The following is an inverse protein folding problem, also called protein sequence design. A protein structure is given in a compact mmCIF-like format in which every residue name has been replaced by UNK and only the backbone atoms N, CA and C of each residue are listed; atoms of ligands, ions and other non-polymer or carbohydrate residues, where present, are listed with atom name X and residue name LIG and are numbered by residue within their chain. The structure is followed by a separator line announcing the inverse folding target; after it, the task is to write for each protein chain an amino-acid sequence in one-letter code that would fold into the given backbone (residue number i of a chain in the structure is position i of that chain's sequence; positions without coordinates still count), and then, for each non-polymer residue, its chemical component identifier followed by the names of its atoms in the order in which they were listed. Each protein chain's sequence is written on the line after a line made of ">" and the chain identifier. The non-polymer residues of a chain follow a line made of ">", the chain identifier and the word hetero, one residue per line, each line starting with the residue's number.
data_IF_511114830320
#
_entry.id   IF_511114830320
#
_cell.length_a   1.000
_cell.length_b   1.000
_cell.length_c   1.000
_cell.angle_alpha   90.00
_cell.angle_beta   90.00
_cell.angle_gamma   90.00
#
_symmetry.space_group_name_H-M   'P 1'
#
loop_
_entity.id
_entity.type
_entity.pdbx_description
1 polymer ?
#
# COMPACT_ATOMS: atom_id res chain seq x y z
N UNK A 1 -8.32 -3.90 23.09
CA UNK A 1 -9.01 -3.57 21.86
C UNK A 1 -8.10 -1.95 21.29
N UNK A 2 -8.09 -2.25 19.73
CA UNK A 2 -7.07 -1.18 19.27
C UNK A 2 -7.00 0.34 20.12
N UNK A 3 -6.87 0.92 20.15
CA UNK A 3 -6.84 2.37 20.74
C UNK A 3 -7.47 3.23 19.99
N UNK A 4 -7.41 3.36 18.67
CA UNK A 4 -7.84 4.23 17.70
C UNK A 4 -8.40 3.37 16.28
N UNK A 5 -9.60 4.05 16.02
CA UNK A 5 -10.28 3.29 14.77
C UNK A 5 -9.56 3.46 13.42
N UNK A 6 -9.66 2.92 12.61
CA UNK A 6 -9.02 2.76 11.28
C UNK A 6 -9.96 3.28 10.26
N UNK A 7 -9.31 5.05 9.99
CA UNK A 7 -10.19 6.26 9.47
C UNK A 7 -9.72 5.44 7.54
N UNK A 8 -11.16 6.29 7.28
CA UNK A 8 -11.17 5.84 6.20
C UNK A 8 -12.17 7.22 5.01
N UNK A 9 -11.91 7.33 4.40
CA UNK A 9 -12.61 8.83 3.16
C UNK A 9 -13.66 7.77 1.86
N UNK A 10 -14.22 8.08 1.51
CA UNK A 10 -15.61 7.73 0.59
C UNK A 10 -14.89 8.41 -1.08
N UNK A 11 -14.21 7.47 -2.04
CA UNK A 11 -13.73 7.83 -3.01
C UNK A 11 -15.19 6.90 -4.23
N UNK A 12 -15.28 8.16 -5.11
CA UNK A 12 -16.25 7.51 -6.64
C UNK A 12 -14.95 6.65 -7.58
N UNK A 13 -15.12 5.54 -7.79
CA UNK A 13 -14.63 4.88 -9.02
C UNK A 13 -15.39 4.32 -9.82
N UNK A 14 -15.10 4.44 -11.14
CA UNK A 14 -15.72 3.49 -12.24
C UNK A 14 -15.46 1.96 -12.45
N UNK A 15 -15.98 1.11 -12.07
CA UNK A 15 -15.72 -0.46 -11.60
C UNK A 15 -16.75 -1.27 -12.43
N UNK A 16 -16.58 -2.35 -12.96
CA UNK A 16 -17.18 -3.02 -13.99
C UNK A 16 -18.19 -3.71 -13.15
N UNK A 17 -19.42 -3.58 -13.31
CA UNK A 17 -20.53 -4.42 -12.37
C UNK A 17 -20.21 -5.77 -12.79
N UNK A 18 -21.36 -6.57 -11.70
CA UNK A 18 -21.78 -8.07 -12.42
C UNK A 18 -22.26 -8.12 -13.89
N UNK A 19 -22.76 -6.75 -14.42
CA UNK A 19 -23.59 -7.29 -16.00
C UNK A 19 -22.66 -6.61 -17.03
N UNK A 20 -21.17 -6.22 -16.85
CA UNK A 20 -20.52 -6.15 -17.72
C UNK A 20 -20.08 -4.77 -17.77
N UNK A 21 -21.19 -3.64 -17.45
CA UNK A 21 -20.90 -2.25 -17.63
C UNK A 21 -20.40 -1.39 -16.54
N UNK A 22 -19.63 -0.39 -16.68
CA UNK A 22 -19.07 0.26 -15.84
C UNK A 22 -19.70 1.09 -14.66
N UNK A 23 -19.86 1.27 -14.05
CA UNK A 23 -20.84 2.24 -13.37
C UNK A 23 -19.93 2.60 -12.22
N UNK A 24 -20.06 4.20 -11.53
CA UNK A 24 -19.84 4.72 -10.54
C UNK A 24 -19.98 4.47 -9.25
N UNK A 25 -19.09 3.72 -8.77
CA UNK A 25 -19.54 2.88 -7.54
C UNK A 25 -18.70 4.04 -6.17
N UNK A 26 -19.09 3.74 -5.04
CA UNK A 26 -18.09 4.15 -4.02
C UNK A 26 -17.45 3.51 -3.44
N UNK A 27 -16.13 3.48 -2.88
CA UNK A 27 -15.10 2.34 -2.52
C UNK A 27 -14.46 3.24 -1.12
N UNK A 28 -14.69 2.33 0.42
CA UNK A 28 -13.65 3.09 1.29
C UNK A 28 -12.35 2.99 1.08
N UNK A 29 -12.05 3.91 1.02
CA UNK A 29 -10.31 4.08 0.95
C UNK A 29 -9.74 4.10 2.34
N UNK A 30 -8.69 3.83 2.93
CA UNK A 30 -8.33 4.08 4.58
C UNK A 30 -7.29 5.12 3.99
N UNK A 31 -7.37 5.98 5.41
CA UNK A 31 -6.65 7.52 5.33
C UNK A 31 -6.09 7.80 6.97
N UNK A 32 -5.36 8.76 6.71
CA UNK A 32 -5.08 8.96 8.57
C UNK A 32 -3.94 8.42 9.18
N UNK A 33 -3.46 7.03 8.27
CA UNK A 33 -2.29 6.96 8.43
C UNK A 33 -1.26 7.73 9.03
N UNK A 34 -0.45 7.51 10.05
CA UNK A 34 1.11 7.81 10.13
C UNK A 34 1.85 6.54 10.03
N UNK A 35 3.21 6.96 9.55
CA UNK A 35 4.22 6.16 9.60
C UNK A 35 5.16 6.22 10.83
N UNK A 36 4.90 5.01 11.26
CA UNK A 36 6.08 4.81 12.47
C UNK A 36 7.76 4.24 11.72
N UNK A 37 8.64 5.25 12.24
CA UNK A 37 9.68 4.60 11.85
C UNK A 37 10.43 3.82 12.53
N UNK A 38 11.10 3.13 12.33
CA UNK A 38 11.94 1.61 12.79
C UNK A 38 12.50 1.62 14.49
N UNK A 39 13.10 3.12 14.44
CA UNK A 39 13.31 3.59 16.07
C UNK A 39 12.06 3.69 16.82
N UNK A 40 11.62 4.56 16.28
CA UNK A 40 10.41 4.49 17.39
C UNK A 40 9.12 3.18 17.28
N UNK A 41 9.19 2.43 16.72
CA UNK A 41 9.02 0.84 16.41
C UNK A 41 9.77 0.19 17.97
N UNK A 42 11.10 0.43 17.85
CA UNK A 42 12.06 -0.10 18.16
C UNK A 42 11.45 0.15 19.73
N UNK A 43 11.84 1.50 19.99
CA UNK A 43 11.01 1.91 21.08
C UNK A 43 10.20 1.34 21.97
N UNK A 44 9.31 1.15 20.93
CA UNK A 44 7.59 0.33 21.65
C UNK A 44 7.76 -0.96 22.33
N UNK A 45 8.80 -1.62 21.43
CA UNK A 45 9.15 -3.16 21.79
C UNK A 45 9.95 -3.23 22.88
N UNK A 46 10.95 -2.05 23.01
CA UNK A 46 11.47 -2.29 24.54
C UNK A 46 11.04 -2.00 25.59
N UNK A 47 9.71 -1.28 26.00
CA UNK A 47 8.94 -0.69 26.60
C UNK A 47 8.14 -1.85 27.77
N UNK A 48 8.38 -3.42 26.44
CA UNK A 48 7.63 -3.94 27.57
C UNK A 48 8.74 -5.07 27.30
N UNK A 49 9.88 -5.26 27.29
CA UNK A 49 11.41 -5.85 27.43
C UNK A 49 12.08 -5.42 28.22
N UNK A 50 13.37 -5.95 28.45
CA UNK A 50 14.40 -5.55 29.35
C UNK A 50 15.30 -4.98 28.38
N UNK A 51 15.21 -5.13 27.15
CA UNK A 51 15.75 -4.42 26.02
C UNK A 51 16.17 -2.92 26.28
N UNK A 52 17.19 -2.20 25.74
CA UNK A 52 16.92 -1.07 24.96
C UNK A 52 16.95 -0.48 24.10
N UNK A 53 16.10 0.40 23.27
CA UNK A 53 15.99 0.70 21.90
C UNK A 53 16.99 0.28 21.23
N UNK A 54 18.24 0.05 21.20
CA UNK A 54 19.35 0.00 20.79
C UNK A 54 19.41 -1.38 20.39
N UNK A 55 19.41 -2.25 21.52
CA UNK A 55 19.41 -3.53 21.52
C UNK A 55 18.67 -4.06 20.58
N UNK A 56 16.86 -3.88 20.70
CA UNK A 56 16.21 -4.48 20.15
C UNK A 56 16.50 -4.06 18.52
N UNK A 57 16.64 -2.68 18.10
CA UNK A 57 17.17 -2.85 16.69
C UNK A 57 18.16 -3.96 16.29
N UNK A 58 19.36 -3.79 17.18
CA UNK A 58 20.43 -4.62 16.32
C UNK A 58 20.04 -6.00 16.17
N UNK A 59 18.99 -6.87 17.58
CA UNK A 59 18.41 -7.99 17.19
C UNK A 59 17.43 -8.07 15.96
N UNK A 60 16.85 -7.30 15.51
CA UNK A 60 15.78 -7.32 14.66
C UNK A 60 16.48 -7.47 13.03
N UNK A 61 17.77 -6.25 13.29
CA UNK A 61 18.44 -6.48 11.59
C UNK A 61 19.46 -7.52 11.83
N UNK A 62 19.40 -8.06 12.88
CA UNK A 62 20.83 -9.12 12.66
C UNK A 62 20.07 -10.63 12.74
N UNK A 63 18.79 -10.85 13.40
CA UNK A 63 17.90 -11.53 13.28
C UNK A 63 17.66 -11.90 11.09
N UNK A 64 17.02 -11.00 10.66
CA UNK A 64 17.17 -10.85 9.11
C UNK A 64 18.09 -11.01 8.46
N UNK A 65 19.34 -10.66 8.89
CA UNK A 65 20.85 -11.46 8.22
C UNK A 65 20.94 -12.70 8.42
N UNK A 66 20.62 -13.26 9.82
CA UNK A 66 20.78 -14.74 10.09
C UNK A 66 19.67 -15.70 9.25
N UNK A 67 18.36 -15.25 9.16
CA UNK A 67 17.53 -15.74 8.33
C UNK A 67 17.77 -16.11 7.08
N UNK A 68 18.33 -14.91 6.22
CA UNK A 68 18.86 -14.85 5.31
C UNK A 68 19.50 -15.73 4.72
N UNK A 69 20.64 -16.07 5.72
CA UNK A 69 22.03 -16.67 5.31
C UNK A 69 21.54 -18.28 5.42
N UNK A 70 20.57 -18.54 6.74
CA UNK A 70 19.88 -20.14 6.55
C UNK A 70 19.03 -20.26 5.46
N UNK A 71 18.43 -19.02 4.87
CA UNK A 71 17.80 -19.37 3.52
C UNK A 71 17.86 -19.69 2.56
N UNK A 72 19.90 -18.98 2.19
CA UNK A 72 20.74 -19.57 0.99
C UNK A 72 21.13 -20.57 1.00
N UNK A 73 20.99 -21.37 2.58
CA UNK A 73 21.87 -22.80 2.44
C UNK A 73 20.73 -23.93 2.20
N UNK A 74 19.26 -23.12 1.79
CA UNK A 74 18.45 -23.77 1.43
C UNK A 74 17.44 -24.87 2.63
N UNK A 75 17.52 -24.20 3.35
CA UNK A 75 16.88 -24.42 4.82
C UNK A 75 15.31 -23.43 4.87
N UNK A 76 14.62 -24.08 5.59
CA UNK A 76 12.95 -22.74 5.87
C UNK A 76 13.04 -22.07 7.37
N UNK A 77 13.06 -20.52 7.33
CA UNK A 77 12.78 -20.43 9.01
C UNK A 77 11.82 -19.79 9.32
N UNK A 78 11.33 -20.29 10.34
CA UNK A 78 10.16 -19.26 11.13
C UNK A 78 10.70 -18.14 11.53
N UNK A 79 9.93 -17.02 10.94
CA UNK A 79 10.48 -15.59 11.16
C UNK A 79 9.30 -15.31 12.32
N UNK A 80 9.15 -15.96 13.43
CA UNK A 80 7.80 -15.49 14.47
C UNK A 80 6.67 -15.37 14.05
N UNK A 81 6.12 -14.54 14.06
CA UNK A 81 4.48 -14.77 13.74
C UNK A 81 4.04 -14.13 12.84
N UNK A 82 5.42 -13.66 12.27
CA UNK A 82 5.07 -12.69 10.75
C UNK A 82 4.53 -14.18 9.54
N UNK A 83 5.32 -15.17 9.73
CA UNK A 83 5.68 -16.25 8.95
C UNK A 83 6.62 -17.22 8.80
N UNK A 84 6.84 -17.20 7.60
CA UNK A 84 8.05 -18.15 7.16
C UNK A 84 8.81 -17.79 5.75
N UNK A 85 10.00 -17.44 5.92
CA UNK A 85 10.62 -17.41 5.04
C UNK A 85 12.03 -18.93 4.43
N UNK A 86 11.77 -18.75 3.37
CA UNK A 86 12.07 -20.39 2.20
C UNK A 86 12.62 -19.74 1.18
N UNK A 87 13.36 -20.55 0.46
CA UNK A 87 14.14 -20.03 -0.98
C UNK A 87 13.63 -20.19 -1.91
N UNK A 88 12.95 -19.65 -3.04
CA UNK A 88 12.62 -19.11 -4.08
C UNK A 88 13.74 -18.81 -5.76
N UNK A 89 13.26 -19.46 -6.31
CA UNK A 89 14.17 -19.20 -7.75
C UNK A 89 13.30 -19.16 -9.00
N UNK A 90 13.32 -18.68 -10.17
CA UNK A 90 12.26 -18.36 -11.61
C UNK A 90 13.08 -19.44 -11.98
N UNK A 91 12.48 -20.04 -12.46
CA UNK A 91 13.09 -21.10 -13.88
C UNK A 91 12.77 -21.17 -15.28
N UNK A 92 13.67 -21.08 -16.23
CA UNK A 92 13.35 -21.56 -17.45
C UNK A 92 12.78 -22.72 -17.92
N UNK A 93 11.66 -22.89 -18.69
CA UNK A 93 11.07 -23.82 -19.08
C UNK A 93 12.11 -24.30 -20.15
N UNK A 94 12.70 -25.76 -20.34
CA UNK A 94 13.58 -26.34 -21.17
C UNK A 94 12.77 -27.45 -21.64
N UNK A 95 12.69 -27.78 -23.06
CA UNK A 95 12.35 -28.95 -23.48
C UNK A 95 12.65 -30.92 -22.57
N UNK A 96 11.68 -31.39 -22.32
CA UNK A 96 12.15 -32.53 -22.15
C UNK A 96 13.27 -33.17 -22.30
N UNK A 97 13.50 -32.94 -23.92
CA UNK A 97 14.63 -34.24 -24.28
C UNK A 97 16.34 -33.18 -24.68
N UNK A 98 16.30 -31.76 -23.86
CA UNK A 98 16.89 -31.41 -24.18
C UNK A 98 17.82 -31.09 -22.09
N UNK A 99 19.28 -31.01 -22.19
CA UNK A 99 19.96 -31.45 -20.63
C UNK A 99 19.68 -29.83 -19.80
N UNK A 100 18.78 -30.29 -18.74
CA UNK A 100 18.65 -28.93 -17.78
C UNK A 100 20.35 -28.45 -17.39
N UNK A 101 20.24 -26.95 -17.55
CA UNK A 101 21.63 -26.62 -16.65
C UNK A 101 21.25 -25.66 -15.61
N UNK A 102 21.71 -25.96 -14.43
CA UNK A 102 21.42 -24.79 -12.96
C UNK A 102 21.76 -23.80 -13.04
N UNK A 103 23.10 -23.20 -13.69
CA UNK A 103 23.49 -22.00 -13.65
C UNK A 103 23.14 -21.27 -14.82
N UNK A 104 22.51 -21.27 -15.64
CA UNK A 104 21.55 -21.11 -17.20
C UNK A 104 19.98 -20.89 -16.71
N UNK A 105 19.58 -21.82 -16.24
CA UNK A 105 18.20 -21.94 -15.99
C UNK A 105 17.62 -21.79 -14.88
N UNK A 106 18.00 -21.49 -13.85
CA UNK A 106 17.83 -21.08 -12.78
C UNK A 106 17.86 -20.11 -12.30
N UNK A 107 17.05 -18.82 -12.51
CA UNK A 107 17.11 -17.64 -12.48
C UNK A 107 17.08 -17.06 -11.02
N UNK A 108 17.53 -15.66 -10.44
CA UNK A 108 16.87 -14.73 -9.87
C UNK A 108 16.38 -15.48 -8.83
N UNK A 109 17.98 -16.34 -7.73
CA UNK A 109 17.34 -16.82 -6.19
C UNK A 109 16.73 -15.88 -5.58
N UNK A 110 15.72 -15.83 -4.65
CA UNK A 110 15.22 -14.88 -3.53
C UNK A 110 14.73 -15.35 -2.85
N UNK A 111 14.43 -14.82 -1.30
CA UNK A 111 13.64 -14.96 -0.63
C UNK A 111 12.08 -14.74 -0.37
N UNK A 112 11.29 -15.46 -0.73
CA UNK A 112 10.28 -15.77 -0.47
C UNK A 112 9.23 -15.88 1.17
N UNK A 113 8.57 -15.05 1.59
CA UNK A 113 7.94 -14.80 2.81
C UNK A 113 6.60 -15.41 2.58
N UNK A 114 6.00 -16.49 3.07
CA UNK A 114 4.83 -16.71 3.08
C UNK A 114 4.18 -16.37 4.71
N UNK A 115 3.34 -15.04 4.24
CA UNK A 115 2.73 -14.47 5.33
C UNK A 115 1.81 -15.23 6.24
N UNK A 116 1.88 -15.48 7.86
CA UNK A 116 0.94 -16.11 8.76
C UNK A 116 -0.28 -15.72 8.01
N UNK A 117 -1.41 -15.84 8.34
CA UNK A 117 -3.23 -15.98 7.99
C UNK A 117 -3.24 -15.51 9.25
N UNK A 118 -2.55 -15.67 10.37
CA UNK A 118 -3.15 -15.46 12.00
C UNK A 118 -2.53 -13.94 12.13
N UNK A 119 -1.57 -13.74 11.60
CA UNK A 119 -0.84 -12.31 11.87
C UNK A 119 -1.28 -10.81 10.87
N UNK A 120 -1.81 -12.10 9.58
CA UNK A 120 -2.03 -10.75 8.48
C UNK A 120 -3.20 -10.49 8.71
N UNK A 121 -4.46 -10.95 9.42
CA UNK A 121 -6.02 -11.15 9.92
C UNK A 121 -5.97 -10.33 10.87
N UNK A 122 -6.67 -9.15 10.13
CA UNK A 122 -6.90 -7.44 11.56
C UNK A 122 -8.08 -8.26 12.20
N UNK A 123 -8.64 -8.66 13.58
CA UNK A 123 -10.06 -9.18 14.49
C UNK A 123 -9.98 -7.82 15.22
N UNK A 124 -11.23 -7.41 15.73
CA UNK A 124 -11.03 -6.83 17.03
C UNK A 124 -10.81 -4.97 16.25
N UNK A 125 -11.24 -4.46 15.06
CA UNK A 125 -11.00 -3.48 14.48
C UNK A 125 -12.15 -2.74 14.30
N UNK A 126 -12.30 -1.04 14.21
CA UNK A 126 -13.29 -0.34 14.18
C UNK A 126 -12.48 0.23 13.63
N UNK A 127 -13.96 1.02 12.24
CA UNK A 127 -13.91 2.19 11.27
C UNK A 127 -14.36 3.31 11.75
N UNK A 128 -13.93 4.35 10.99
CA UNK A 128 -14.08 5.74 11.43
C UNK A 128 -13.98 6.39 9.76
N UNK A 129 -15.39 6.64 9.47
CA UNK A 129 -15.44 7.85 8.29
C UNK A 129 -15.09 8.90 8.53
N UNK A 130 -14.19 9.86 7.68
CA UNK A 130 -13.55 11.04 8.14
C UNK A 130 -14.28 12.10 6.78
N UNK A 131 -14.52 12.84 6.81
CA UNK A 131 -15.02 14.21 5.96
C UNK A 131 -13.40 14.33 4.36
N UNK A 132 -13.70 14.12 3.40
CA UNK A 132 -12.45 14.27 2.43
C UNK A 132 -12.33 16.00 2.52
N UNK A 133 -11.07 16.24 2.40
CA UNK A 133 -10.73 17.35 2.22
C UNK A 133 -11.19 18.39 0.77
N UNK A 134 -11.17 17.58 0.05
CA UNK A 134 -11.51 18.16 -1.05
C UNK A 134 -13.15 18.77 -1.50
N UNK A 135 -13.58 18.61 -0.28
CA UNK A 135 -15.04 19.19 -0.40
C UNK A 135 -15.38 20.64 -0.14
N UNK A 136 -14.67 21.57 -0.78
CA UNK A 136 -14.21 23.00 -0.25
C UNK A 136 -13.92 23.76 -1.74
N UNK A 137 -14.47 23.53 -2.49
CA UNK A 137 -14.79 24.45 -3.67
C UNK A 137 -16.06 24.31 -3.60
N UNK A 138 -16.63 25.28 -3.84
CA UNK A 138 -18.50 25.32 -4.20
C UNK A 138 -18.26 26.06 -5.41
N UNK A 139 -18.76 25.25 -6.30
CA UNK A 139 -19.38 25.93 -7.84
C UNK A 139 -20.28 26.19 -7.63
N UNK A 140 -20.86 27.68 -7.58
CA UNK A 140 -21.79 28.59 -7.89
C UNK A 140 -22.83 28.42 -8.65
N UNK A 141 -24.34 27.52 -8.18
CA UNK A 141 -25.10 27.11 -9.11
C UNK A 141 -25.71 28.21 -9.88
N UNK A 142 -25.27 27.80 -10.91
CA UNK A 142 -25.96 28.67 -12.29
C UNK A 142 -27.61 27.75 -12.68
N UNK A 143 -28.15 29.48 -12.04
CA UNK A 143 -29.91 28.75 -11.99
C UNK A 143 -30.21 30.04 -13.02
N UNK A 144 -30.71 30.47 -13.93
CA UNK A 144 -31.84 30.69 -14.82
C UNK A 144 -32.02 32.24 -14.98
N UNK A 145 -32.17 32.47 -16.79
CA UNK A 145 -33.20 33.40 -17.50
C UNK A 145 -32.37 34.77 -17.85
N UNK A 146 -32.37 34.60 -19.07
CA UNK A 146 -32.50 35.83 -19.68
C UNK A 146 -33.94 36.72 -19.89
N UNK A 147 -34.28 37.59 -20.77
CA UNK A 147 -33.60 38.01 -21.71
C UNK A 147 -33.31 39.79 -22.36
N UNK A 148 -32.78 40.04 -22.62
CA UNK A 148 -31.86 41.40 -23.73
C UNK A 148 -33.03 42.68 -23.36
N UNK A 149 -32.14 43.78 -23.72
CA UNK A 149 -30.71 44.47 -25.01
C UNK A 149 -30.75 45.33 -24.23
N UNK A 150 -29.58 46.15 -24.56
CA UNK A 150 -29.36 47.68 -25.42
C UNK A 150 -27.78 48.16 -25.48
N UNK A 151 -27.35 48.34 -26.66
CA UNK A 151 -25.46 48.38 -26.89
C UNK A 151 -25.56 49.92 -26.66
N UNK A 152 -24.35 50.90 -27.27
CA UNK A 152 -23.56 50.38 -28.09
C UNK A 152 -21.59 50.60 -27.57
N UNK A 153 -21.22 50.14 -28.23
CA UNK A 153 -19.68 50.39 -28.89
C UNK A 153 -18.57 51.86 -28.25
N UNK A 154 -17.59 51.29 -28.03
CA UNK A 154 -16.39 52.29 -28.27
C UNK A 154 -15.19 51.00 -28.01
N UNK A 155 -13.94 51.10 -28.75
CA UNK A 155 -13.81 50.87 -29.31
C UNK A 155 -11.95 51.61 -29.20
N UNK A 156 -10.81 51.09 -29.98
CA UNK A 156 -9.45 50.86 -30.18
C UNK A 156 -8.37 49.87 -29.40
N UNK A 157 -7.91 49.26 -29.88
CA UNK A 157 -6.86 49.66 -31.00
C UNK A 157 -5.62 48.99 -30.39
N UNK A 158 -4.94 48.25 -31.72
CA UNK A 158 -3.39 47.79 -32.21
C UNK A 158 -3.08 46.86 -30.70
N UNK A 159 -2.48 45.57 -31.65
CA UNK A 159 -1.16 45.11 -32.33
C UNK A 159 -0.39 44.38 -31.36
N UNK A 160 -0.35 43.44 -31.47
CA UNK A 160 0.66 43.02 -32.67
C UNK A 160 2.59 42.62 -32.03
N UNK A 161 2.14 41.60 -31.79
CA UNK A 161 4.17 40.76 -32.20
C UNK A 161 4.03 39.31 -32.02
#
# INVERSE_FOLDING_TARGET
>A
MADKPIQFTLAERNLLGKDGQRHRMQVAVPTGRKRIGFRSFCARVAKSTTFNEQEVAAVLNYATGIAKDIVSEGDIVEFGDLGTLSPTFKSKAVPLNEKFRAQEHILAPAVRLTPSKKYFTLTNVTFEQIKSKKENTENPSSDTGGPTPSGPEQGSGGGGL
#
